data_IF_087799152722
#
_entry.id   IF_087799152722
#
_cell.length_a   1.000
_cell.length_b   1.000
_cell.length_c   1.000
_cell.angle_alpha   90.00
_cell.angle_beta   90.00
_cell.angle_gamma   90.00
#
_symmetry.space_group_name_H-M   'P 1'
#
loop_
_entity.id
_entity.type
_entity.pdbx_description
1 polymer ?
#
# COMPACT_ATOMS: atom_id res chain seq x y z
N UNK A 1 6.65 -9.33 30.95
CA UNK A 1 8.04 -8.77 29.95
C UNK A 1 6.84 -7.97 29.09
N UNK A 2 7.23 -6.92 28.54
CA UNK A 2 5.48 -6.19 27.70
C UNK A 2 6.66 -5.66 26.69
N UNK A 3 6.24 -6.39 25.34
CA UNK A 3 6.72 -6.26 23.89
C UNK A 3 6.69 -4.68 23.63
N UNK A 4 7.72 -3.62 23.20
CA UNK A 4 7.87 -2.23 23.07
C UNK A 4 7.69 -2.74 21.15
N UNK A 5 7.40 -1.64 20.54
CA UNK A 5 6.99 -1.59 18.86
C UNK A 5 7.43 -0.13 18.80
N UNK A 6 8.07 -0.11 17.41
CA UNK A 6 8.77 1.44 17.42
C UNK A 6 8.65 1.44 15.75
N UNK A 7 8.18 2.76 15.71
CA UNK A 7 7.54 3.45 14.32
C UNK A 7 9.09 3.52 13.29
N UNK A 8 9.11 3.67 11.93
CA UNK A 8 10.32 3.65 11.51
C UNK A 8 10.82 4.89 11.37
N UNK A 9 10.24 6.08 11.76
CA UNK A 9 11.21 7.20 12.09
C UNK A 9 11.88 7.15 13.25
N UNK A 10 11.32 6.17 14.56
CA UNK A 10 11.80 6.51 15.52
C UNK A 10 13.41 5.80 15.52
N UNK A 11 13.39 4.33 14.74
CA UNK A 11 14.49 3.64 14.34
C UNK A 11 15.70 4.32 13.23
N UNK A 12 15.08 5.52 12.58
CA UNK A 12 15.86 5.92 11.78
C UNK A 12 16.51 7.11 13.10
N UNK A 13 16.20 8.19 13.90
CA UNK A 13 16.80 8.58 15.13
C UNK A 13 17.44 8.23 15.56
N UNK A 14 17.08 6.76 16.07
CA UNK A 14 17.87 5.91 16.91
C UNK A 14 19.19 5.56 15.76
N UNK A 15 19.26 5.08 14.85
CA UNK A 15 20.25 5.17 13.65
C UNK A 15 21.42 6.66 13.34
N UNK A 16 20.82 7.44 12.86
CA UNK A 16 21.76 8.75 13.64
C UNK A 16 22.32 8.57 14.77
N UNK A 17 21.78 8.49 15.67
CA UNK A 17 22.48 9.24 16.93
C UNK A 17 23.44 7.83 16.69
N UNK A 18 23.38 6.50 16.75
CA UNK A 18 24.27 5.50 16.65
C UNK A 18 25.49 5.41 15.78
N UNK A 19 25.35 6.38 14.70
CA UNK A 19 26.10 6.89 14.11
C UNK A 19 27.09 7.98 14.64
N UNK A 20 26.55 8.53 15.60
CA UNK A 20 27.49 10.14 15.97
C UNK A 20 28.04 9.33 17.16
N UNK A 21 27.35 8.43 18.14
CA UNK A 21 27.32 8.23 19.74
C UNK A 21 28.02 6.65 19.57
N UNK A 22 27.77 5.91 18.79
CA UNK A 22 27.69 4.66 18.81
C UNK A 22 26.53 4.05 18.73
N UNK A 23 26.65 2.65 18.84
CA UNK A 23 25.75 1.38 19.12
C UNK A 23 25.32 1.59 20.93
N UNK A 24 26.27 1.46 21.88
CA UNK A 24 26.01 1.54 23.73
C UNK A 24 25.62 2.45 23.66
N UNK A 25 25.88 3.69 23.71
CA UNK A 25 25.56 4.89 24.26
C UNK A 25 24.19 5.38 23.50
N UNK A 26 23.90 5.16 22.79
CA UNK A 26 22.39 4.89 22.02
C UNK A 26 21.85 4.27 22.27
N UNK A 27 22.03 2.69 22.69
CA UNK A 27 20.94 2.01 23.65
C UNK A 27 20.58 2.48 24.73
N UNK A 28 21.87 3.16 25.70
CA UNK A 28 21.26 3.63 26.81
C UNK A 28 20.55 4.85 27.00
N UNK A 29 20.59 5.66 25.94
CA UNK A 29 20.03 6.96 25.73
C UNK A 29 18.27 6.59 25.51
N UNK A 30 18.57 5.25 24.86
CA UNK A 30 16.85 5.05 23.84
C UNK A 30 16.58 4.28 24.85
N UNK A 31 16.90 3.59 25.82
CA UNK A 31 16.52 2.68 26.58
C UNK A 31 16.11 1.50 25.72
N UNK A 32 16.81 1.24 24.18
CA UNK A 32 16.28 -0.20 23.58
C UNK A 32 17.98 -1.02 23.59
N UNK A 33 17.68 -2.35 23.30
CA UNK A 33 18.33 -3.35 23.66
C UNK A 33 19.70 -2.85 22.29
N UNK A 34 20.55 -3.07 21.82
CA UNK A 34 21.89 -3.28 20.93
C UNK A 34 21.43 -4.07 19.78
N UNK A 35 20.69 -4.92 20.24
CA UNK A 35 20.29 -6.04 19.18
C UNK A 35 19.60 -5.36 18.34
N UNK A 36 18.85 -4.71 19.07
CA UNK A 36 17.53 -3.66 17.99
C UNK A 36 17.90 -2.89 17.09
N UNK A 37 19.12 -2.34 17.73
CA UNK A 37 19.62 -1.27 16.88
C UNK A 37 20.51 -1.65 15.47
N UNK A 38 21.09 -2.36 15.88
CA UNK A 38 22.03 -3.26 14.71
C UNK A 38 21.58 -3.95 13.85
N UNK A 39 19.87 -4.45 14.17
CA UNK A 39 19.11 -4.83 13.63
C UNK A 39 18.59 -4.13 12.16
N UNK A 40 18.62 -2.92 13.15
CA UNK A 40 17.67 -1.60 12.49
C UNK A 40 18.48 -1.25 11.58
N UNK A 41 19.78 -0.88 11.74
CA UNK A 41 21.13 -0.52 10.75
C UNK A 41 21.06 -1.48 9.79
N UNK A 42 20.92 -2.56 10.22
CA UNK A 42 21.09 -3.50 8.69
C UNK A 42 19.45 -3.17 7.60
N UNK A 43 18.75 -2.61 8.19
CA UNK A 43 16.68 -2.39 7.48
C UNK A 43 16.96 -1.00 7.36
N UNK A 44 17.71 -0.45 6.90
CA UNK A 44 17.70 1.34 6.87
C UNK A 44 17.56 1.66 5.87
N UNK A 45 17.47 0.98 4.21
CA UNK A 45 17.26 1.03 3.41
C UNK A 45 15.90 1.17 3.58
N UNK A 46 15.45 0.06 3.95
CA UNK A 46 13.75 -0.45 4.09
C UNK A 46 12.95 0.46 4.84
N UNK A 47 13.98 1.05 6.10
CA UNK A 47 13.11 2.00 6.80
C UNK A 47 13.09 3.30 6.18
N UNK A 48 14.08 3.70 5.36
CA UNK A 48 14.08 4.83 3.92
C UNK A 48 13.14 4.97 3.88
N UNK A 49 12.58 3.69 2.68
CA UNK A 49 11.75 3.85 1.67
C UNK A 49 10.19 3.52 2.30
N UNK A 50 9.90 3.30 3.66
CA UNK A 50 8.89 2.80 4.35
C UNK A 50 7.84 3.92 4.39
N UNK A 51 6.70 3.97 4.85
CA UNK A 51 6.19 5.26 5.77
C UNK A 51 6.85 5.03 7.05
N UNK A 52 6.63 6.27 7.32
CA UNK A 52 7.25 7.09 9.07
C UNK A 52 6.76 6.22 9.76
N UNK A 53 5.19 5.86 9.76
CA UNK A 53 4.87 5.20 10.88
C UNK A 53 4.43 3.44 10.92
N UNK A 54 5.44 2.62 9.55
CA UNK A 54 5.53 1.43 9.69
C UNK A 54 6.37 1.10 10.95
N UNK A 55 5.78 0.15 12.02
CA UNK A 55 6.13 -0.44 13.02
C UNK A 55 6.81 -1.91 13.13
N UNK A 56 6.76 -2.84 12.31
CA UNK A 56 7.52 -3.76 11.76
C UNK A 56 7.43 -4.11 9.91
N UNK A 57 7.89 -5.08 9.47
CA UNK A 57 7.79 -5.32 8.31
C UNK A 57 8.01 -6.97 8.67
N UNK A 58 6.77 -6.95 8.84
CA UNK A 58 5.68 -8.33 8.85
C UNK A 58 4.84 -8.67 7.92
N UNK A 59 5.65 -9.92 7.04
CA UNK A 59 4.59 -10.00 5.74
C UNK A 59 5.12 -9.71 4.57
N UNK A 60 5.48 -9.96 3.72
CA UNK A 60 6.09 -9.64 2.40
C UNK A 60 6.40 -10.25 1.58
N UNK A 61 6.39 -12.15 2.61
CA UNK A 61 7.05 -12.87 0.97
C UNK A 61 5.74 -13.48 0.37
N UNK A 62 5.10 -13.26 -0.73
CA UNK A 62 4.32 -14.44 -1.71
C UNK A 62 4.73 -15.70 -1.15
N UNK A 63 3.82 -16.54 -1.05
CA UNK A 63 4.21 -18.13 -1.11
C UNK A 63 5.02 -18.70 -2.59
N UNK A 64 4.20 -17.61 -3.63
CA UNK A 64 4.99 -18.20 -5.17
C UNK A 64 5.59 -16.91 -5.78
N UNK A 65 6.83 -16.25 -5.39
CA UNK A 65 7.61 -15.59 -6.30
C UNK A 65 7.95 -15.55 -7.22
N UNK A 66 8.03 -16.23 -7.80
CA UNK A 66 7.82 -15.97 -9.91
C UNK A 66 6.46 -16.03 -10.22
N UNK A 67 5.81 -16.30 -9.61
CA UNK A 67 4.17 -16.68 -10.40
C UNK A 67 4.09 -15.21 -10.16
N UNK A 68 4.04 -14.78 -8.98
CA UNK A 68 3.48 -13.07 -8.37
C UNK A 68 4.10 -12.25 -9.34
N UNK A 69 5.80 -12.58 -9.74
CA UNK A 69 6.35 -11.59 -10.69
C UNK A 69 5.42 -11.55 -11.95
N UNK A 70 5.16 -12.10 -12.68
CA UNK A 70 4.45 -12.90 -13.97
C UNK A 70 3.10 -12.49 -13.59
N UNK A 71 2.46 -12.10 -12.65
CA UNK A 71 1.40 -12.12 -12.91
C UNK A 71 1.18 -10.12 -12.69
N UNK A 72 2.22 -9.59 -11.97
CA UNK A 72 2.00 -8.39 -11.91
C UNK A 72 3.15 -7.62 -13.20
N UNK A 73 3.88 -8.59 -14.23
CA UNK A 73 4.24 -8.14 -15.48
C UNK A 73 2.99 -7.94 -16.33
N UNK A 74 2.12 -8.95 -16.02
CA UNK A 74 0.86 -8.75 -17.16
C UNK A 74 0.00 -7.54 -16.46
N UNK A 75 -0.13 -7.31 -15.18
CA UNK A 75 -0.66 -6.13 -14.99
C UNK A 75 -0.33 -4.90 -15.39
N UNK A 76 1.18 -4.64 -15.11
CA UNK A 76 1.68 -4.15 -16.22
C UNK A 76 1.25 -3.56 -17.11
N UNK A 77 1.34 -4.40 -18.12
CA UNK A 77 1.23 -4.42 -19.25
C UNK A 77 -0.28 -4.14 -19.83
N UNK A 78 -0.74 -3.98 -19.39
CA UNK A 78 -2.17 -4.09 -19.01
C UNK A 78 -2.61 -2.40 -19.36
N UNK A 79 -1.75 -2.19 -18.18
CA UNK A 79 -2.10 -0.57 -17.97
C UNK A 79 -1.68 0.62 -18.48
N UNK A 80 -0.36 0.15 -18.89
CA UNK A 80 0.73 0.67 -19.68
C UNK A 80 -0.16 0.77 -21.31
N UNK A 81 -1.22 -0.03 -21.81
CA UNK A 81 -1.77 -0.18 -23.22
C UNK A 81 -3.43 0.78 -22.27
N UNK A 82 -3.49 1.63 -21.59
CA UNK A 82 -4.61 2.35 -21.12
C UNK A 82 -5.93 1.29 -21.05
N UNK A 83 -5.63 -0.13 -20.59
CA UNK A 83 -6.85 -0.85 -20.43
C UNK A 83 -6.91 -1.00 -18.90
N UNK A 84 -8.41 -0.78 -18.36
CA UNK A 84 -8.94 -0.87 -16.94
C UNK A 84 -8.52 -2.84 -16.42
N UNK A 85 -7.80 -2.52 -15.12
CA UNK A 85 -7.44 -4.08 -14.86
C UNK A 85 -8.26 -4.19 -13.54
N UNK A 86 -9.29 -4.96 -13.20
CA UNK A 86 -10.44 -5.39 -12.43
C UNK A 86 -9.81 -6.55 -11.65
N UNK A 87 -10.29 -6.32 -10.66
CA UNK A 87 -9.76 -7.61 -9.23
C UNK A 87 -10.43 -8.63 -10.15
N UNK A 88 -11.06 -8.92 -10.71
CA UNK A 88 -11.87 -10.32 -11.56
C UNK A 88 -10.86 -10.71 -12.24
N UNK A 89 -10.36 -9.60 -13.39
CA UNK A 89 -9.67 -10.03 -14.40
C UNK A 89 -8.31 -10.64 -14.16
N UNK A 90 -7.47 -9.85 -12.88
CA UNK A 90 -6.57 -10.47 -12.13
C UNK A 90 -6.66 -11.86 -11.71
N UNK A 91 -7.91 -11.95 -11.62
CA UNK A 91 -8.41 -13.63 -10.66
C UNK A 91 -8.38 -14.56 -11.38
N UNK A 92 -9.06 -14.16 -12.88
CA UNK A 92 -9.45 -14.98 -14.07
C UNK A 92 -7.92 -15.40 -14.75
N UNK A 93 -7.06 -14.55 -14.94
CA UNK A 93 -5.08 -14.52 -15.68
C UNK A 93 -4.53 -15.40 -14.52
N UNK A 94 -4.73 -15.04 -13.42
CA UNK A 94 -3.91 -15.87 -12.11
C UNK A 94 -4.21 -17.44 -11.97
N UNK A 95 -5.70 -18.04 -12.18
CA UNK A 95 -5.50 -19.48 -12.09
C UNK A 95 -5.31 -19.59 -14.32
N UNK A 96 -5.53 -18.97 -14.99
CA UNK A 96 -4.88 -19.55 -16.63
C UNK A 96 -3.25 -19.91 -16.24
N UNK A 97 -2.64 -18.81 -15.83
CA UNK A 97 -1.42 -18.65 -15.49
C UNK A 97 -1.05 -19.68 -14.65
N UNK A 98 -1.34 -20.06 -13.38
CA UNK A 98 -1.09 -20.97 -12.53
C UNK A 98 -1.27 -22.23 -12.78
N UNK A 99 -2.48 -22.92 -13.59
CA UNK A 99 -2.32 -24.04 -14.54
C UNK A 99 -0.95 -24.44 -15.87
N UNK A 100 -0.63 -23.19 -15.96
CA UNK A 100 0.48 -22.86 -16.81
C UNK A 100 2.01 -23.69 -16.41
N UNK A 101 1.71 -23.00 -14.94
CA UNK A 101 3.22 -23.19 -13.76
C UNK A 101 2.86 -24.43 -13.27
N UNK A 102 1.94 -25.39 -13.44
CA UNK A 102 1.87 -26.77 -12.42
C UNK A 102 1.29 -26.26 -11.19
N UNK A 103 1.01 -25.07 -10.60
CA UNK A 103 0.32 -24.69 -9.21
C UNK A 103 -1.05 -25.44 -9.67
N UNK A 104 -1.14 -26.55 -8.53
CA UNK A 104 -1.96 -27.19 -8.25
C UNK A 104 -3.21 -27.06 -7.07
N UNK A 105 -2.53 -26.47 -6.26
CA UNK A 105 -2.95 -26.02 -4.98
C UNK A 105 -3.38 -24.51 -5.13
N UNK A 106 -3.33 -23.75 -5.74
CA UNK A 106 -3.09 -22.45 -6.28
C UNK A 106 -4.97 -21.90 -6.50
N UNK A 107 -5.18 -21.03 -5.00
CA UNK A 107 -6.26 -20.52 -5.65
C UNK A 107 -6.27 -18.77 -5.59
N UNK A 108 -6.89 -18.14 -6.70
CA UNK A 108 -6.92 -17.16 -7.07
C UNK A 108 -7.96 -16.74 -6.13
N UNK A 109 -7.94 -17.01 -4.54
CA UNK A 109 -8.83 -15.99 -3.80
C UNK A 109 -9.28 -14.44 -3.86
N UNK A 110 -10.18 -13.82 -3.20
CA UNK A 110 -10.19 -12.38 -2.89
C UNK A 110 -9.44 -12.08 -2.22
N UNK A 111 -8.82 -12.99 -1.10
CA UNK A 111 -7.65 -12.76 -0.31
C UNK A 111 -6.04 -12.28 -1.05
N UNK A 112 -6.14 -13.49 -1.61
CA UNK A 112 -4.86 -13.59 -2.24
C UNK A 112 -5.10 -12.29 -3.54
N UNK A 113 -5.62 -12.32 -4.27
CA UNK A 113 -5.96 -10.81 -4.89
C UNK A 113 -5.40 -9.38 -3.85
N UNK A 114 -6.06 -9.08 -3.08
CA UNK A 114 -5.84 -8.22 -2.41
C UNK A 114 -4.65 -8.45 -2.07
N UNK A 115 -4.23 -9.19 -1.78
CA UNK A 115 -2.71 -9.17 -0.99
C UNK A 115 -1.61 -8.70 -2.08
N UNK A 116 -1.69 -9.71 -2.92
CA UNK A 116 -0.61 -9.57 -4.36
C UNK A 116 -1.31 -8.29 -5.10
N UNK A 117 -2.44 -7.29 -4.93
CA UNK A 117 -2.47 -5.58 -5.43
C UNK A 117 -1.41 -4.97 -4.01
N UNK A 118 -2.39 -5.29 -3.14
CA UNK A 118 -0.89 -4.52 -1.75
C UNK A 118 0.40 -4.60 -1.87
N UNK A 119 0.81 -5.76 -1.88
CA UNK A 119 2.68 -6.21 -2.21
C UNK A 119 2.85 -5.07 -3.60
N UNK A 120 2.32 -5.41 -4.64
CA UNK A 120 2.85 -4.70 -5.74
C UNK A 120 2.31 -3.07 -5.91
N UNK A 121 2.24 -2.38 -4.62
CA UNK A 121 1.57 -1.36 -4.87
C UNK A 121 0.37 -0.67 -5.80
N UNK A 122 -0.34 -1.73 -6.29
CA UNK A 122 -1.62 -1.29 -7.07
C UNK A 122 -2.46 -0.90 -6.76
N UNK A 123 -2.99 0.26 -6.74
CA UNK A 123 -4.50 0.15 -6.43
C UNK A 123 -5.26 0.16 -7.13
N UNK A 124 -6.48 -0.51 -6.41
CA UNK A 124 -7.76 -0.99 -6.67
C UNK A 124 -8.67 0.47 -6.72
N UNK A 125 -9.04 0.78 -7.81
CA UNK A 125 -9.88 1.66 -8.30
C UNK A 125 -11.43 1.15 -7.89
N UNK A 126 -11.99 1.69 -6.37
CA UNK A 126 -13.45 1.45 -6.66
C UNK A 126 -14.10 2.23 -8.23
N UNK A 127 -15.04 1.96 -8.95
CA UNK A 127 -16.02 3.15 -9.68
C UNK A 127 -16.43 3.92 -8.61
N UNK A 128 -15.94 5.21 -8.67
CA UNK A 128 -16.36 6.34 -7.69
C UNK A 128 -17.79 6.17 -8.79
N UNK A 129 -19.44 6.05 -8.12
CA UNK A 129 -20.51 6.38 -9.29
C UNK A 129 -20.45 8.01 -9.71
N UNK A 130 -20.47 8.04 -10.64
CA UNK A 130 -20.21 9.21 -11.57
C UNK A 130 -21.37 10.38 -11.03
N UNK A 131 -21.12 10.59 -10.43
CA UNK A 131 -21.95 12.10 -10.14
C UNK A 131 -22.77 12.45 -11.13
N UNK A 132 -24.23 12.40 -11.27
CA UNK A 132 -24.80 12.33 -12.41
C UNK A 132 -24.61 14.23 -12.79
N UNK A 133 -24.52 14.14 -14.05
CA UNK A 133 -24.47 15.52 -14.92
C UNK A 133 -25.98 16.49 -13.81
N UNK A 134 -25.71 17.07 -13.33
CA UNK A 134 -26.66 18.47 -13.61
C UNK A 134 -27.64 18.86 -14.39
N UNK A 135 -28.84 18.85 -14.36
CA UNK A 135 -30.17 18.55 -15.35
C UNK A 135 -29.81 20.26 -15.75
N UNK A 136 -29.54 20.60 -16.76
CA UNK A 136 -29.74 22.43 -17.51
C UNK A 136 -30.36 23.04 -16.58
N UNK A 137 -32.12 22.57 -16.08
CA UNK A 137 -32.65 23.56 -15.47
C UNK A 137 -32.28 24.23 -13.92
N UNK A 138 -30.61 24.22 -13.71
CA UNK A 138 -30.34 24.71 -12.01
C UNK A 138 -29.89 26.24 -12.35
N UNK A 139 -29.53 26.53 -13.75
CA UNK A 139 -29.64 27.98 -13.49
C UNK A 139 -31.28 29.13 -12.99
N UNK A 140 -31.83 28.51 -13.63
CA UNK A 140 -32.93 29.55 -13.46
C UNK A 140 -33.78 29.07 -12.43
N UNK A 141 -33.41 27.90 -11.57
CA UNK A 141 -34.39 27.68 -10.14
C UNK A 141 -33.44 28.73 -9.03
N UNK A 142 -31.99 29.07 -8.96
CA UNK A 142 -30.83 29.87 -8.23
C UNK A 142 -31.84 31.25 -8.19
N UNK A 143 -31.97 31.85 -9.35
CA UNK A 143 -32.64 33.36 -9.88
C UNK A 143 -34.14 33.32 -9.20
N UNK A 144 -34.78 31.89 -9.49
CA UNK A 144 -36.03 31.91 -8.51
C UNK A 144 -35.65 32.05 -7.35
N UNK A 145 -35.02 31.81 -5.88
CA UNK A 145 -34.56 31.92 -4.88
C UNK A 145 -34.13 33.13 -4.36
N UNK A 146 -33.09 33.90 -5.45
CA UNK A 146 -32.18 35.27 -5.44
C UNK A 146 -33.27 36.09 -5.54
N UNK A 147 -35.01 36.22 -6.28
CA UNK A 147 -35.50 37.27 -6.50
C UNK A 147 -36.86 37.08 -5.22
N UNK A 148 -36.85 36.20 -4.09
CA UNK A 148 -37.54 35.98 -2.95
C UNK A 148 -37.60 36.57 -1.56
N UNK A 149 -36.05 37.72 -1.76
CA UNK A 149 -35.33 38.37 -0.74
C UNK A 149 -35.98 39.41 -0.87
N UNK A 150 -37.27 39.33 -0.29
CA UNK A 150 -38.46 41.12 -0.04
C UNK A 150 -37.65 41.69 0.61
N UNK A 151 -37.66 43.08 0.09
CA UNK A 151 -36.75 44.53 0.39
C UNK A 151 -37.82 44.85 1.69
N UNK A 152 -36.97 45.65 2.70
CA UNK A 152 -37.76 46.51 3.55
C UNK A 152 -37.01 47.22 3.37
#
# INVERSE_FOLDING_TARGET
>A
MRRKSYTAEFKLNVNNDARIFGTRATAFKFEVGENMIRRWKQQEEKLTTCSRNKRAFRGMIPRWPEFEEIMKNWVIDRRTRNRGVTTIMVRKEAIQVAAKFGLVDFCAGSHWCQNFMNRNGFVVRRKTSVGQPLPDNNREKIRASESLSWPS
#
